data_IF_165478311951
#
_entry.id   IF_165478311951
#
_cell.length_a   1.000
_cell.length_b   1.000
_cell.length_c   1.000
_cell.angle_alpha   90.00
_cell.angle_beta   90.00
_cell.angle_gamma   90.00
#
_symmetry.space_group_name_H-M   'P 1'
#
loop_
_entity.id
_entity.type
_entity.pdbx_description
1 polymer ?
#
# COMPACT_ATOMS: atom_id res chain seq x y z
N UNK A 1 -2.47 -14.35 -3.94
CA UNK A 1 -2.29 -13.43 -3.75
C UNK A 1 -2.55 -12.37 -2.56
N UNK A 2 -4.05 -12.71 -3.13
CA UNK A 2 -5.14 -11.67 -2.63
C UNK A 2 -5.41 -11.98 -0.98
N UNK A 3 -4.91 -13.26 -0.68
CA UNK A 3 -4.25 -13.37 0.55
C UNK A 3 -3.54 -12.88 1.76
N UNK A 4 -2.45 -12.60 1.09
CA UNK A 4 -1.62 -12.24 1.71
C UNK A 4 -1.13 -10.55 1.07
N UNK A 5 -2.45 -9.87 0.30
CA UNK A 5 -2.37 -8.48 0.43
C UNK A 5 -3.42 -7.98 1.78
N UNK A 6 -4.26 -9.29 1.84
CA UNK A 6 -4.83 -9.01 3.59
C UNK A 6 -4.03 -9.14 4.66
N UNK A 7 -2.80 -9.75 4.71
CA UNK A 7 -2.28 -10.40 5.51
C UNK A 7 -1.29 -9.02 6.00
N UNK A 8 -1.14 -8.24 4.61
CA UNK A 8 -0.28 -7.06 4.90
C UNK A 8 -0.53 -6.04 5.21
N UNK A 9 -2.00 -5.99 5.06
CA UNK A 9 -2.47 -4.68 6.16
C UNK A 9 -2.20 -4.64 7.70
N UNK A 10 -1.59 -5.33 8.36
CA UNK A 10 -1.08 -5.22 9.52
C UNK A 10 0.46 -5.06 9.79
N UNK A 11 0.99 -4.86 8.68
CA UNK A 11 2.40 -5.19 8.52
C UNK A 11 3.15 -4.03 7.82
N UNK A 12 2.34 -3.42 6.86
CA UNK A 12 2.43 -2.33 5.95
C UNK A 12 1.75 -0.95 6.18
N UNK A 13 2.11 0.01 6.73
CA UNK A 13 1.60 1.09 6.89
C UNK A 13 0.98 1.25 6.38
N UNK A 14 0.97 1.76 4.76
CA UNK A 14 0.67 2.43 3.58
C UNK A 14 -0.37 1.40 3.09
N UNK A 15 -0.13 -0.22 3.10
CA UNK A 15 -1.38 -1.16 2.77
C UNK A 15 -2.51 -1.14 3.79
N UNK A 16 -2.43 -0.83 5.22
CA UNK A 16 -3.67 -0.38 5.98
C UNK A 16 -4.09 0.74 5.71
N UNK A 17 -3.42 2.07 5.50
CA UNK A 17 -4.25 3.45 4.92
C UNK A 17 -4.33 2.85 3.75
N UNK A 18 -4.09 2.69 2.76
CA UNK A 18 -5.20 2.00 1.47
C UNK A 18 -6.33 1.17 1.71
N UNK A 19 -6.53 0.54 2.03
CA UNK A 19 -7.61 -0.17 2.88
C UNK A 19 -8.35 0.43 3.34
N UNK A 20 -7.79 1.54 4.48
CA UNK A 20 -8.81 2.32 5.04
C UNK A 20 -9.73 3.36 4.30
N UNK A 21 -8.92 4.13 3.31
CA UNK A 21 -9.14 5.02 2.09
C UNK A 21 -10.08 3.93 1.35
N UNK A 22 -9.85 3.29 0.77
CA UNK A 22 -11.02 2.18 0.01
C UNK A 22 -12.17 2.16 1.08
N UNK A 23 -11.92 1.85 2.19
CA UNK A 23 -13.58 1.15 2.87
C UNK A 23 -14.27 2.88 3.45
N UNK A 24 -13.52 3.89 3.37
CA UNK A 24 -14.28 5.24 3.24
C UNK A 24 -15.25 5.43 2.61
N UNK A 25 -14.46 4.73 1.32
CA UNK A 25 -14.95 5.13 -0.50
C UNK A 25 -16.50 4.33 -0.38
N UNK A 26 -16.88 3.37 0.79
CA UNK A 26 -17.64 2.45 0.62
C UNK A 26 -17.36 1.09 -0.29
N UNK A 27 -15.74 0.92 -0.80
CA UNK A 27 -15.95 -0.51 -1.43
C UNK A 27 -15.65 -1.64 -0.85
N UNK A 28 -16.69 -2.76 -0.90
CA UNK A 28 -16.86 -4.10 -0.80
C UNK A 28 -15.36 -4.38 -0.35
N UNK A 29 -15.40 -5.29 0.80
CA UNK A 29 -13.99 -5.92 1.49
C UNK A 29 -13.01 -6.68 0.40
N UNK A 30 -13.67 -7.34 -0.67
CA UNK A 30 -12.88 -8.43 -1.80
C UNK A 30 -12.55 -7.26 -2.83
N UNK A 31 -13.52 -6.04 -2.81
CA UNK A 31 -12.58 -5.41 -4.05
C UNK A 31 -11.46 -4.81 -3.75
N UNK A 32 -11.56 -4.20 -2.51
CA UNK A 32 -10.50 -3.37 -2.05
C UNK A 32 -9.55 -4.20 -1.33
N UNK A 33 -9.30 -5.64 -1.21
CA UNK A 33 -8.40 -6.30 -1.30
C UNK A 33 -7.66 -6.78 -2.56
N UNK A 34 -8.86 -7.18 -3.34
CA UNK A 34 -8.19 -7.31 -5.11
C UNK A 34 -7.25 -5.59 -5.41
N UNK A 35 -8.40 -5.03 -5.26
CA UNK A 35 -6.88 -3.54 -4.98
C UNK A 35 -5.93 -3.78 -4.96
N UNK A 36 -5.54 -3.85 -3.94
CA UNK A 36 -4.50 -3.67 -2.97
C UNK A 36 -3.75 -4.79 -3.00
N UNK A 37 -4.12 -6.06 -3.58
CA UNK A 37 -3.45 -6.88 -4.53
C UNK A 37 -2.46 -6.73 -5.75
N UNK A 38 -3.48 -5.66 -6.33
CA UNK A 38 -3.02 -5.41 -7.68
C UNK A 38 -1.98 -4.24 -7.96
N UNK A 39 -1.95 -2.62 -6.56
CA UNK A 39 -0.77 -2.15 -5.87
C UNK A 39 0.21 -2.92 -5.55
N UNK A 40 0.24 -4.23 -4.94
CA UNK A 40 1.49 -4.97 -4.40
C UNK A 40 2.26 -5.32 -5.80
N UNK A 41 1.32 -6.11 -6.67
CA UNK A 41 2.26 -6.99 -7.84
C UNK A 41 2.74 -6.32 -8.38
N UNK A 42 2.46 -4.36 -8.67
CA UNK A 42 3.48 -3.74 -9.33
C UNK A 42 4.73 -3.34 -8.63
N UNK A 43 4.36 -3.33 -6.86
CA UNK A 43 5.59 -2.84 -6.40
C UNK A 43 6.71 -4.07 -6.49
N UNK A 44 6.54 -5.04 -6.21
CA UNK A 44 6.78 -6.55 -6.16
C UNK A 44 7.91 -6.84 -7.17
N UNK A 45 6.77 -6.75 -8.65
CA UNK A 45 7.66 -6.66 -10.03
C UNK A 45 8.55 -5.93 -10.26
N UNK A 46 8.36 -4.84 -9.84
CA UNK A 46 9.07 -3.34 -9.93
C UNK A 46 10.69 -3.95 -8.93
N UNK A 47 10.14 -4.58 -7.73
CA UNK A 47 11.60 -4.61 -7.28
C UNK A 47 12.20 -5.62 -7.83
N UNK A 48 11.46 -7.00 -8.54
CA UNK A 48 12.05 -8.09 -8.97
C UNK A 48 12.89 -7.95 -10.19
N UNK A 49 12.65 -6.98 -11.25
CA UNK A 49 12.73 -6.24 -12.31
C UNK A 49 14.28 -5.46 -12.33
N UNK A 50 14.46 -4.45 -10.96
CA UNK A 50 15.54 -4.16 -10.46
C UNK A 50 16.61 -4.73 -9.92
N UNK A 51 16.02 -6.07 -9.13
CA UNK A 51 16.82 -6.89 -8.37
C UNK A 51 17.09 -6.38 -7.05
N UNK A 52 16.19 -5.45 -6.47
CA UNK A 52 16.02 -4.83 -5.31
C UNK A 52 15.05 -5.05 -4.35
N UNK A 53 15.23 -5.02 -3.12
CA UNK A 53 14.77 -5.79 -2.00
C UNK A 53 13.57 -4.72 -1.79
N UNK A 54 12.34 -5.10 -1.03
CA UNK A 54 11.21 -4.42 -1.34
C UNK A 54 11.69 -3.56 0.24
N UNK A 55 11.52 -1.84 0.01
CA UNK A 55 11.86 -1.15 1.14
C UNK A 55 10.91 -0.18 1.05
N UNK A 56 9.73 -0.41 1.98
CA UNK A 56 8.31 0.64 2.34
C UNK A 56 8.87 1.88 2.60
N UNK A 57 10.41 2.97 2.87
CA UNK A 57 10.31 3.68 2.95
C UNK A 57 10.23 4.56 1.67
N UNK A 58 11.31 3.44 0.56
CA UNK A 58 11.48 3.90 -0.70
C UNK A 58 9.73 4.24 -1.71
N UNK A 59 9.05 3.19 -1.72
CA UNK A 59 7.68 3.60 -2.12
C UNK A 59 6.94 4.69 -1.67
N UNK A 60 6.85 5.19 -0.24
CA UNK A 60 5.96 6.33 0.33
C UNK A 60 7.04 7.44 -0.14
N UNK A 61 7.93 7.34 0.21
CA UNK A 61 8.71 8.57 -0.52
C UNK A 61 8.26 8.69 -2.27
N UNK A 62 8.23 7.76 -2.69
CA UNK A 62 7.69 8.14 -4.75
C UNK A 62 6.09 8.49 -4.40
N UNK A 63 5.46 7.79 -3.81
CA UNK A 63 4.22 8.72 -3.96
C UNK A 63 4.57 9.97 -3.11
N UNK A 64 5.05 10.71 -2.10
CA UNK A 64 4.91 11.95 -1.63
C UNK A 64 5.35 12.88 -3.35
N UNK A 65 6.32 12.58 -3.61
CA UNK A 65 6.56 13.35 -4.74
C UNK A 65 5.82 13.47 -6.04
N UNK A 66 4.48 12.17 -6.03
CA UNK A 66 3.82 12.66 -6.89
C UNK A 66 2.31 12.60 -6.60
N UNK A 67 2.59 13.28 -4.82
CA UNK A 67 1.65 14.42 -4.52
C UNK A 67 0.03 13.12 -4.10
N UNK A 68 0.74 11.99 -3.68
CA UNK A 68 -0.81 11.03 -3.33
C UNK A 68 -1.32 11.49 -1.96
N UNK A 69 -2.82 11.15 -1.88
CA UNK A 69 -3.81 11.29 -1.01
C UNK A 69 -2.90 10.00 0.10
N UNK A 70 -2.37 9.17 -0.45
CA UNK A 70 -2.02 8.06 0.66
C UNK A 70 -1.09 8.19 1.40
N UNK A 71 -0.25 9.06 1.54
CA UNK A 71 1.16 9.71 2.21
C UNK A 71 0.07 9.98 3.78
N UNK A 72 -0.35 11.23 3.62
CA UNK A 72 -1.30 11.76 4.39
C UNK A 72 -1.48 11.05 5.81
N UNK A 73 -1.96 9.68 5.05
CA UNK A 73 -2.29 8.64 6.29
C UNK A 73 -0.93 7.95 7.19
N UNK A 74 -0.87 7.56 6.43
CA UNK A 74 0.95 7.06 7.34
C UNK A 74 1.90 7.92 7.52
N UNK A 75 1.84 9.35 7.13
CA UNK A 75 2.51 9.88 8.10
C UNK A 75 2.51 10.67 9.48
N UNK A 76 0.96 11.02 9.66
CA UNK A 76 0.55 10.70 10.88
C UNK A 76 0.97 9.12 11.49
N UNK A 77 0.24 8.48 11.02
CA UNK A 77 0.97 7.03 11.89
C UNK A 77 2.07 6.89 12.36
N UNK A 78 3.10 7.19 11.78
CA UNK A 78 4.51 7.63 11.97
C UNK A 78 5.31 8.02 12.88
N UNK A 79 3.92 9.60 13.28
CA UNK A 79 4.95 10.62 14.28
C UNK A 79 3.94 10.71 15.67
N UNK A 80 3.24 9.32 15.85
CA UNK A 80 2.55 9.02 17.12
C UNK A 80 3.45 7.78 17.66
#
# INVERSE_FOLDING_TARGET
FVEWAAHSITQSSWAEAYYRQQRAKGCSYQATLRALAFKWIRIVYRCWKTSTVYDEKTYLLALTRRGSTLVEAPMEALSS
#
